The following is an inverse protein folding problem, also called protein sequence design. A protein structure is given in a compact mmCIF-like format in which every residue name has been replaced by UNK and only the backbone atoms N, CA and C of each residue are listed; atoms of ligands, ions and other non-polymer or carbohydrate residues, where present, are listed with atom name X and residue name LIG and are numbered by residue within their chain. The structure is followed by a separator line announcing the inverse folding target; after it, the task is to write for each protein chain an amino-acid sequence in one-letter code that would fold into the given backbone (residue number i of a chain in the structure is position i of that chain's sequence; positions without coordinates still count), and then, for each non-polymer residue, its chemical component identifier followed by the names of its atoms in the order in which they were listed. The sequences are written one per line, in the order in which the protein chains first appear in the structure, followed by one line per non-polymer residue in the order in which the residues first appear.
data_IF_542573157661
#
_entry.id   IF_542573157661
#
_cell.length_a   1.000
_cell.length_b   1.000
_cell.length_c   1.000
_cell.angle_alpha   90.00
_cell.angle_beta   90.00
_cell.angle_gamma   90.00
#
_symmetry.space_group_name_H-M   'P 1'
#
loop_
_entity.id
_entity.type
_entity.pdbx_description
1 polymer ?
#
# COMPACT_ATOMS: atom_id res chain seq x y z
N UNK A 1 -28.66 -1.28 17.44
CA UNK A 1 -28.42 -0.26 16.86
C UNK A 1 -27.22 -0.05 15.74
N UNK A 2 -27.29 -0.77 14.72
CA UNK A 2 -26.68 -0.61 13.90
C UNK A 2 -25.81 0.94 13.45
N UNK A 3 -24.73 1.39 13.57
CA UNK A 3 -23.96 2.85 13.07
C UNK A 3 -24.29 2.56 11.93
N UNK A 4 -25.13 3.56 11.07
CA UNK A 4 -25.12 3.61 9.80
C UNK A 4 -23.91 4.69 9.03
N UNK A 5 -22.84 4.68 9.95
CA UNK A 5 -21.79 5.45 9.60
C UNK A 5 -20.04 4.79 9.84
N UNK A 6 -20.55 3.19 9.58
CA UNK A 6 -19.13 2.56 9.25
C UNK A 6 -18.31 3.13 8.21
N UNK A 7 -17.38 3.26 7.86
CA UNK A 7 -16.34 3.58 7.06
C UNK A 7 -16.44 2.57 6.21
N UNK A 8 -16.57 0.86 6.46
CA UNK A 8 -17.02 -0.55 5.43
C UNK A 8 -17.71 -0.04 4.46
N UNK A 9 -18.90 0.85 4.68
CA UNK A 9 -19.64 1.26 3.67
C UNK A 9 -19.38 1.64 2.75
N UNK A 10 -19.65 1.18 1.66
CA UNK A 10 -19.32 1.21 0.64
C UNK A 10 -17.89 1.09 -0.24
N UNK A 11 -17.56 0.32 0.81
CA UNK A 11 -15.89 -0.76 0.30
C UNK A 11 -16.47 -1.85 -0.35
N UNK A 12 -15.99 -2.22 -1.62
CA UNK A 12 -16.60 -3.23 -2.31
C UNK A 12 -15.74 -4.57 -1.62
N UNK A 13 -16.50 -5.77 -1.69
CA UNK A 13 -15.76 -7.12 -1.11
C UNK A 13 -15.31 -7.05 -2.16
N UNK A 14 -13.66 -8.46 -1.79
CA UNK A 14 -12.69 -9.03 -2.89
C UNK A 14 -13.65 -9.91 -3.52
N UNK A 15 -12.70 -10.42 -4.80
CA UNK A 15 -12.88 -11.45 -5.56
C UNK A 15 -13.56 -12.50 -5.33
N UNK A 16 -13.45 -12.91 -3.91
CA UNK A 16 -13.90 -14.22 -3.61
C UNK A 16 -14.56 -13.90 -2.36
N UNK A 17 -15.33 -13.11 -1.84
CA UNK A 17 -15.63 -12.77 -0.40
C UNK A 17 -15.29 -12.08 -0.07
N UNK A 18 -13.63 -11.78 0.09
CA UNK A 18 -12.91 -11.21 1.20
C UNK A 18 -13.32 -9.93 2.26
N UNK A 19 -13.69 -9.50 3.26
CA UNK A 19 -14.12 -8.99 3.87
C UNK A 19 -13.45 -7.68 4.01
N UNK A 20 -13.92 -5.86 3.96
CA UNK A 20 -13.37 -5.18 4.00
C UNK A 20 -11.87 -5.00 5.20
N UNK A 21 -11.73 -5.65 6.02
CA UNK A 21 -11.03 -5.92 7.14
C UNK A 21 -9.85 -6.14 6.66
N UNK A 22 -9.82 -7.11 5.93
CA UNK A 22 -8.81 -8.03 4.80
C UNK A 22 -7.86 -7.13 3.79
N UNK A 23 -7.00 -7.74 4.22
CA UNK A 23 -5.63 -7.21 3.21
C UNK A 23 -6.10 -8.13 1.48
N UNK A 24 -6.75 -7.34 0.50
CA UNK A 24 -6.84 -7.79 -0.44
C UNK A 24 -6.52 -6.96 -1.82
N UNK A 25 -5.35 -7.03 -2.29
CA UNK A 25 -5.06 -5.90 -3.53
C UNK A 25 -5.93 -6.18 -4.63
N UNK A 26 -6.52 -7.01 -4.98
CA UNK A 26 -7.25 -7.19 -6.17
C UNK A 26 -9.01 -6.31 -5.82
N UNK A 27 -8.85 -6.06 -4.66
CA UNK A 27 -10.52 -5.26 -4.49
C UNK A 27 -11.16 -4.99 -5.43
N UNK A 28 -10.56 -3.40 -6.05
CA UNK A 28 -10.46 -2.74 -6.75
C UNK A 28 -10.31 -2.70 -7.89
N UNK A 29 -10.32 -4.41 -8.80
CA UNK A 29 -10.08 -4.73 -9.65
C UNK A 29 -10.85 -5.21 -10.42
N UNK A 30 -12.04 -4.53 -11.35
CA UNK A 30 -13.06 -4.95 -12.35
C UNK A 30 -12.33 -6.38 -13.22
N UNK A 31 -13.21 -6.74 -13.67
CA UNK A 31 -13.20 -8.23 -14.54
C UNK A 31 -12.77 -7.87 -16.00
N UNK A 32 -12.15 -8.18 -16.64
CA UNK A 32 -11.26 -7.84 -17.74
C UNK A 32 -12.79 -7.51 -18.76
N UNK A 33 -12.71 -6.36 -19.56
CA UNK A 33 -13.42 -5.64 -20.63
C UNK A 33 -13.41 -7.03 -21.46
N UNK A 34 -14.66 -7.52 -22.59
CA UNK A 34 -14.36 -7.86 -23.47
C UNK A 34 -12.68 -7.78 -24.48
N UNK A 35 -12.41 -6.99 -24.35
CA UNK A 35 -11.32 -5.95 -24.67
C UNK A 35 -9.89 -6.56 -24.01
N UNK A 36 -10.23 -7.02 -22.78
CA UNK A 36 -8.84 -7.71 -22.56
C UNK A 36 -7.76 -6.59 -20.99
N UNK A 37 -8.87 -5.26 -20.72
CA UNK A 37 -8.57 -4.95 -20.28
C UNK A 37 -9.35 -4.77 -18.97
N UNK A 38 -8.21 -4.41 -18.00
CA UNK A 38 -8.67 -4.53 -16.20
C UNK A 38 -8.92 -3.21 -16.17
N UNK A 39 -10.18 -3.18 -15.83
CA UNK A 39 -11.31 -1.99 -15.21
C UNK A 39 -10.73 -1.98 -13.61
N UNK A 40 -10.66 -0.23 -13.41
CA UNK A 40 -10.40 -0.32 -11.76
C UNK A 40 -12.04 0.36 -11.28
N UNK A 41 -12.67 -0.52 -10.31
CA UNK A 41 -13.49 0.33 -9.06
C UNK A 41 -13.20 1.21 -8.76
N UNK A 42 -13.70 2.39 -8.86
CA UNK A 42 -13.34 3.66 -7.93
C UNK A 42 -14.68 3.78 -7.00
N UNK A 43 -14.55 4.13 -5.96
CA UNK A 43 -15.77 4.56 -5.30
C UNK A 43 -16.12 5.87 -5.27
N UNK A 44 -17.58 6.11 -5.50
CA UNK A 44 -18.05 6.94 -5.98
C UNK A 44 -17.39 8.29 -4.98
N UNK A 45 -17.39 9.81 -6.19
CA UNK A 45 -16.96 11.00 -5.13
C UNK A 45 -17.44 11.62 -3.70
N UNK A 46 -18.76 10.90 -3.95
CA UNK A 46 -19.39 11.00 -2.77
C UNK A 46 -19.21 10.27 -1.31
N UNK A 47 -18.56 8.99 -1.85
CA UNK A 47 -18.46 7.76 -0.80
C UNK A 47 -17.28 8.55 0.50
N UNK A 48 -17.83 7.75 1.79
CA UNK A 48 -16.98 7.96 2.88
C UNK A 48 -16.44 6.67 2.69
N UNK A 49 -16.00 5.68 2.01
CA UNK A 49 -15.23 4.78 2.29
C UNK A 49 -13.57 4.54 1.63
N UNK A 50 -13.46 5.56 0.78
CA UNK A 50 -11.90 6.12 0.72
C UNK A 50 -11.70 7.44 0.98
N UNK A 51 -11.17 8.10 1.88
CA UNK A 51 -10.95 9.65 1.67
C UNK A 51 -9.59 9.34 2.66
N UNK A 52 -8.20 9.11 2.20
CA UNK A 52 -7.31 8.94 2.92
C UNK A 52 -6.47 10.50 3.13
N UNK A 53 -6.84 10.93 1.41
CA UNK A 53 -6.28 12.23 1.53
C UNK A 53 -7.60 13.20 1.51
N UNK A 54 -8.90 13.20 2.29
CA UNK A 54 -9.74 14.12 2.20
C UNK A 54 -10.44 13.79 0.96
N UNK A 55 -11.39 15.04 0.29
CA UNK A 55 -12.16 15.68 -0.58
C UNK A 55 -12.41 16.97 -0.19
N UNK A 56 -12.73 17.47 -1.48
CA UNK A 56 -13.05 19.16 -1.62
C UNK A 56 -12.31 19.92 -1.73
N UNK A 57 -12.28 21.38 -1.15
CA UNK A 57 -11.17 22.76 -1.11
C UNK A 57 -10.39 22.39 -0.05
N UNK A 58 -10.33 20.88 0.52
CA UNK A 58 -9.24 20.48 1.89
C UNK A 58 -8.35 19.14 1.67
N UNK A 59 -9.13 18.94 0.26
CA UNK A 59 -8.18 17.38 -0.16
C UNK A 59 -6.57 17.89 0.17
N UNK A 60 -5.51 17.19 0.58
CA UNK A 60 -4.38 17.01 1.01
C UNK A 60 -3.80 17.49 -0.58
N UNK A 61 -2.69 18.48 -0.66
CA UNK A 61 -2.27 19.16 -1.49
C UNK A 61 -1.02 18.22 -2.16
N UNK A 62 -0.46 16.90 -1.08
CA UNK A 62 0.62 16.30 -1.44
C UNK A 62 0.21 14.97 -2.00
N UNK A 63 -1.31 15.27 -2.36
CA UNK A 63 -1.68 13.70 -3.20
C UNK A 63 -0.98 13.36 -4.33
N UNK A 64 -0.29 13.84 -5.20
CA UNK A 64 -0.20 13.04 -6.29
C UNK A 64 1.81 13.51 -5.84
N UNK A 65 2.03 14.40 -5.30
CA UNK A 65 3.38 13.88 -4.93
C UNK A 65 3.40 12.28 -4.27
N UNK A 66 2.60 11.93 -2.80
CA UNK A 66 2.22 11.04 -2.06
C UNK A 66 2.10 9.56 -3.40
N UNK A 67 1.63 9.87 -3.84
CA UNK A 67 0.57 8.65 -5.66
C UNK A 67 2.34 8.46 -5.94
N UNK A 68 2.66 9.22 -6.58
CA UNK A 68 3.83 9.21 -7.09
C UNK A 68 5.31 8.07 -6.69
N UNK A 69 5.42 8.72 -5.36
CA UNK A 69 6.47 8.76 -4.52
C UNK A 69 6.04 7.18 -3.80
N UNK A 70 5.19 7.10 -3.65
CA UNK A 70 4.63 5.43 -3.30
C UNK A 70 5.17 4.08 -4.27
N UNK A 71 4.63 4.83 -5.54
CA UNK A 71 4.42 3.67 -6.78
C UNK A 71 5.91 3.69 -7.04
N UNK A 72 6.94 4.50 -6.76
CA UNK A 72 8.61 4.49 -7.23
C UNK A 72 8.84 3.75 -5.98
N UNK A 73 9.14 4.25 -4.79
CA UNK A 73 9.23 3.10 -3.77
C UNK A 73 8.84 1.49 -3.63
N UNK A 74 7.50 1.40 -3.72
CA UNK A 74 7.49 -0.24 -4.23
C UNK A 74 8.18 -0.54 -6.09
N UNK A 75 7.71 0.09 -6.62
CA UNK A 75 8.46 -0.19 -7.77
C UNK A 75 10.05 -0.41 -7.34
N UNK A 76 10.43 0.09 -7.12
CA UNK A 76 12.19 0.19 -6.90
C UNK A 76 12.39 -1.09 -5.76
N UNK A 77 11.88 -1.44 -4.62
CA UNK A 77 11.89 -2.26 -3.79
C UNK A 77 11.80 -3.99 -4.57
N UNK A 78 10.38 -3.30 -4.85
CA UNK A 78 9.97 -4.89 -5.54
C UNK A 78 11.21 -5.65 -6.94
N UNK A 79 11.46 -4.53 -7.44
CA UNK A 79 12.68 -5.23 -8.36
C UNK A 79 13.76 -5.39 -7.59
N UNK A 80 14.50 -4.79 -7.32
CA UNK A 80 16.03 -5.01 -6.56
C UNK A 80 16.01 -5.62 -5.09
N UNK A 81 15.19 -5.91 -4.63
CA UNK A 81 14.86 -7.02 -3.10
C UNK A 81 13.84 -8.04 -3.43
N UNK A 82 14.20 -9.29 -3.00
CA UNK A 82 13.42 -10.12 -2.45
C UNK A 82 13.18 -9.52 -0.70
N UNK A 83 12.08 -9.75 -0.37
CA UNK A 83 11.51 -8.80 1.00
C UNK A 83 11.03 -10.30 1.91
N UNK A 84 11.39 -10.63 3.12
CA UNK A 84 10.90 -11.83 4.06
C UNK A 84 10.15 -10.75 5.37
N UNK A 85 9.43 -11.27 6.11
CA UNK A 85 10.06 -10.68 7.53
C UNK A 85 10.70 -12.14 8.32
N UNK A 86 11.14 -11.46 9.14
CA UNK A 86 12.10 -11.32 9.76
C UNK A 86 11.65 -13.55 10.84
N UNK A 87 12.43 -14.31 10.88
CA UNK A 87 11.86 -15.40 11.93
C UNK A 87 11.28 -14.78 12.93
N UNK A 88 10.14 -15.57 13.37
CA UNK A 88 10.00 -15.45 14.83
C UNK A 88 9.70 -14.19 15.29
N UNK A 89 8.92 -13.28 14.14
CA UNK A 89 8.13 -11.93 14.93
C UNK A 89 6.86 -11.57 14.46
N UNK A 90 6.72 -10.89 15.73
CA UNK A 90 5.71 -10.94 16.66
C UNK A 90 4.23 -10.24 15.51
N UNK A 91 2.81 -10.87 16.21
CA UNK A 91 1.77 -10.35 15.23
C UNK A 91 1.99 -8.94 15.58
N UNK A 92 1.81 -8.09 14.21
CA UNK A 92 1.63 -6.86 13.83
C UNK A 92 -0.03 -6.16 14.18
N UNK A 93 0.02 -5.84 15.36
CA UNK A 93 -0.94 -5.01 15.45
C UNK A 93 -1.24 -3.25 15.21
N UNK A 94 -2.30 -2.56 15.81
CA UNK A 94 -1.94 -1.36 15.34
C UNK A 94 -2.55 -0.50 16.39
N UNK A 95 -1.78 0.44 16.43
CA UNK A 95 -2.02 1.44 17.55
C UNK A 95 -2.39 3.05 16.53
N UNK A 96 -2.81 3.98 17.26
CA UNK A 96 -3.24 5.06 16.65
C UNK A 96 -2.71 6.39 17.29
N UNK A 97 -1.48 7.17 16.66
CA UNK A 97 -1.25 8.55 16.65
C UNK A 97 -1.72 9.55 15.88
N UNK A 98 -0.85 10.21 14.99
CA UNK A 98 -1.63 10.96 14.21
C UNK A 98 -1.98 9.72 12.89
N UNK A 99 -1.86 9.35 12.73
CA UNK A 99 -2.04 7.92 11.94
C UNK A 99 -2.27 6.86 12.84
N UNK A 100 -2.49 5.55 11.76
CA UNK A 100 -2.16 4.33 12.12
C UNK A 100 -1.46 3.80 11.64
N UNK A 101 -0.48 3.18 12.83
CA UNK A 101 1.27 2.73 12.93
C UNK A 101 1.02 1.61 13.52
N UNK A 102 2.02 0.46 13.18
CA UNK A 102 2.49 -0.66 13.70
C UNK A 102 2.35 -0.40 15.37
N UNK A 103 1.95 -1.37 16.06
CA UNK A 103 2.57 -1.32 17.31
C UNK A 103 3.64 -1.81 18.16
N UNK A 104 4.44 -2.65 17.01
CA UNK A 104 5.60 -2.74 17.28
C UNK A 104 6.38 -2.85 16.12
N UNK A 105 8.05 -2.85 15.68
CA UNK A 105 9.32 -2.69 14.92
C UNK A 105 8.64 -3.84 13.75
N UNK A 106 8.32 -3.77 12.55
CA UNK A 106 8.30 -4.61 11.40
C UNK A 106 10.15 -5.02 11.34
N UNK A 107 9.94 -5.85 11.43
CA UNK A 107 11.83 -6.40 10.96
C UNK A 107 11.64 -7.04 9.51
N UNK A 108 11.93 -6.79 8.81
CA UNK A 108 11.46 -6.79 7.22
C UNK A 108 13.44 -7.72 6.66
N UNK A 109 14.04 -8.48 6.55
CA UNK A 109 15.10 -9.46 5.41
C UNK A 109 14.89 -8.61 4.04
N UNK A 110 15.96 -8.08 3.56
CA UNK A 110 16.19 -7.68 2.75
C UNK A 110 17.12 -8.43 2.00
N UNK A 111 17.35 -9.13 1.03
CA UNK A 111 18.33 -9.97 -0.29
C UNK A 111 17.99 -9.07 -1.67
N UNK A 112 18.99 -8.86 -2.12
CA UNK A 112 19.31 -8.38 -3.27
C UNK A 112 18.76 -9.37 -4.81
N UNK A 113 17.39 -8.92 -5.55
CA UNK A 113 17.13 -10.21 -5.90
C UNK A 113 18.03 -10.26 -7.54
N UNK A 114 19.13 -9.22 -8.11
CA UNK A 114 19.92 -9.17 -8.96
C UNK A 114 21.57 -9.46 -8.17
N UNK A 115 22.05 -11.20 -8.24
CA UNK A 115 23.24 -10.60 -7.14
C UNK A 115 24.64 -9.99 -7.87
N UNK A 116 24.49 -9.28 -9.04
CA UNK A 116 25.21 -8.53 -10.24
C UNK A 116 25.39 -7.41 -9.87
N UNK A 117 24.54 -6.93 -9.17
CA UNK A 117 24.56 -5.19 -8.92
C UNK A 117 24.97 -4.86 -7.82
N UNK A 118 25.44 -5.41 -6.81
CA UNK A 118 26.38 -4.95 -6.06
C UNK A 118 28.09 -4.86 -6.20
N UNK A 119 28.40 -3.95 -7.05
CA UNK A 119 29.82 -3.20 -7.25
C UNK A 119 30.23 -2.47 -5.31
N UNK A 120 31.02 -3.34 -4.87
CA UNK A 120 31.42 -2.62 -3.99
C UNK A 120 31.82 -1.24 -4.47
N UNK A 121 31.05 0.12 -3.53
CA UNK A 121 31.39 1.33 -2.99
C UNK A 121 33.21 1.45 -2.71
N UNK A 122 33.95 1.71 -3.41
CA UNK A 122 34.51 1.66 -2.72
C UNK A 122 35.32 3.36 -1.94
N UNK A 123 34.97 2.91 -1.03
CA UNK A 123 34.99 4.52 0.01
C UNK A 123 35.98 5.84 -0.59
N UNK A 124 37.32 4.81 -1.06
CA UNK A 124 38.12 6.13 -1.86
C UNK A 124 37.36 7.19 -2.96
N UNK A 125 36.00 7.32 -3.59
CA UNK A 125 34.93 7.60 -4.10
C UNK A 125 34.48 8.77 -4.18
N UNK A 126 34.46 8.87 -2.69
CA UNK A 126 33.29 10.17 -1.80
C UNK A 126 34.11 11.19 -0.89
N UNK A 127 35.49 10.99 -1.22
CA UNK A 127 36.45 12.32 -1.26
C UNK A 127 37.11 12.61 -2.00
N UNK A 128 36.72 13.24 -2.88
CA UNK A 128 37.53 14.56 -3.92
C UNK A 128 37.12 16.03 -4.19
#
# INVERSE_FOLDING_TARGET
MTNSHSPAKGVPLGPNGEKPDVFCPRRYLTSATTDGRIGVSVPPRNSTSFLSFGHGSRVCPGKGLADATISLTVATLIKHFEMRLAPNHAPIGRTKLVSEIPDIDIRILFSPRDKNEVKEIDEKQIVK
#
